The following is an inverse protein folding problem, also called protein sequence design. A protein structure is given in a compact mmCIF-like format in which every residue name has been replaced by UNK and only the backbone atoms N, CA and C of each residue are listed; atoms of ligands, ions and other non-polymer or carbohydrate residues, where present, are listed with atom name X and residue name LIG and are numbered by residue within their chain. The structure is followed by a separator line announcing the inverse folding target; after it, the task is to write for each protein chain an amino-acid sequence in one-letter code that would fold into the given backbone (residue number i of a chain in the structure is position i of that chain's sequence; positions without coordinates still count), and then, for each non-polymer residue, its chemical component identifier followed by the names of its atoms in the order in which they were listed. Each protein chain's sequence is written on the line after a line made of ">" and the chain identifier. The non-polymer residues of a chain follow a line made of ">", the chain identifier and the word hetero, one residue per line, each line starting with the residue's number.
data_IF_560836759321
#
_entry.id   IF_560836759321
#
_cell.length_a   1.000
_cell.length_b   1.000
_cell.length_c   1.000
_cell.angle_alpha   90.00
_cell.angle_beta   90.00
_cell.angle_gamma   90.00
#
_symmetry.space_group_name_H-M   'P 1'
#
loop_
_entity.id
_entity.type
_entity.pdbx_description
1 polymer ?
#
# COMPACT_ATOMS: atom_id res chain seq x y z
N UNK A 1 11.38 -7.02 -5.76
CA UNK A 1 11.14 -6.15 -6.35
C UNK A 1 12.20 -4.82 -5.60
N UNK A 2 13.14 -4.61 -5.74
CA UNK A 2 13.84 -3.22 -4.65
C UNK A 2 14.37 -1.47 -5.41
N UNK A 3 14.12 -0.48 -5.03
CA UNK A 3 14.74 0.61 -5.74
C UNK A 3 15.92 0.49 -6.55
N UNK A 4 17.05 -0.01 -6.16
CA UNK A 4 18.27 -0.30 -6.03
C UNK A 4 17.90 -1.05 -7.51
N UNK A 5 17.46 -2.64 -7.68
CA UNK A 5 17.19 -3.18 -8.99
C UNK A 5 16.65 -2.54 -9.87
N UNK A 6 15.87 -1.33 -9.84
CA UNK A 6 15.02 -0.68 -10.75
C UNK A 6 15.69 0.43 -11.41
N UNK A 7 16.59 1.13 -10.27
CA UNK A 7 17.77 2.13 -11.05
C UNK A 7 18.72 1.61 -11.88
N UNK A 8 19.36 0.57 -11.32
CA UNK A 8 20.06 -0.36 -12.42
C UNK A 8 19.48 -1.03 -14.11
N UNK A 9 18.40 -1.06 -13.73
CA UNK A 9 17.89 -2.07 -14.63
C UNK A 9 17.09 -0.31 -15.36
N UNK A 10 16.79 0.71 -15.02
CA UNK A 10 17.06 1.76 -16.04
C UNK A 10 17.67 2.50 -16.97
N UNK A 11 19.01 2.04 -16.37
CA UNK A 11 20.18 3.06 -16.19
C UNK A 11 21.24 2.13 -17.35
N UNK A 12 21.37 0.81 -17.10
CA UNK A 12 21.79 -0.28 -17.54
C UNK A 12 20.72 0.13 -19.45
N UNK A 13 19.92 0.37 -20.17
CA UNK A 13 18.66 0.51 -21.10
C UNK A 13 19.24 2.19 -21.34
N UNK A 14 19.72 3.54 -20.43
CA UNK A 14 20.00 4.01 -20.69
C UNK A 14 18.41 5.32 -20.94
N UNK A 15 17.39 5.11 -20.78
CA UNK A 15 16.12 5.60 -20.12
C UNK A 15 16.07 6.49 -19.79
N UNK A 16 14.95 7.35 -20.23
CA UNK A 16 14.65 8.17 -19.20
C UNK A 16 13.09 8.83 -19.82
N UNK A 17 12.33 9.24 -18.70
CA UNK A 17 11.35 9.72 -18.93
C UNK A 17 10.96 10.77 -19.28
N UNK A 18 11.64 12.35 -18.97
CA UNK A 18 11.73 13.43 -19.12
C UNK A 18 13.44 13.90 -18.79
N UNK A 19 14.09 15.25 -19.79
CA UNK A 19 14.73 15.90 -19.03
C UNK A 19 14.25 17.16 -18.13
N UNK A 20 14.78 17.17 -17.43
CA UNK A 20 14.21 18.62 -15.95
C UNK A 20 14.70 19.67 -16.80
N UNK A 21 14.13 20.24 -17.27
CA UNK A 21 13.90 21.75 -17.58
C UNK A 21 14.96 22.84 -16.69
N UNK A 22 15.43 22.69 -15.58
CA UNK A 22 15.88 23.39 -15.05
C UNK A 22 17.62 22.76 -14.87
N UNK A 23 17.66 21.74 -14.46
CA UNK A 23 18.65 21.39 -14.53
C UNK A 23 19.54 20.64 -15.73
N UNK A 24 18.58 20.43 -16.77
CA UNK A 24 19.00 19.36 -17.67
C UNK A 24 19.30 17.92 -17.51
N UNK A 25 18.80 17.62 -16.34
CA UNK A 25 19.19 16.35 -15.99
C UNK A 25 18.35 15.16 -16.45
N UNK A 26 18.90 13.99 -17.18
CA UNK A 26 17.88 13.31 -17.20
C UNK A 26 16.99 12.14 -16.59
N UNK A 27 15.69 12.66 -16.23
CA UNK A 27 14.75 11.91 -15.07
C UNK A 27 14.13 10.63 -15.06
N UNK A 28 14.10 9.82 -14.22
CA UNK A 28 13.14 8.87 -14.23
C UNK A 28 12.05 9.28 -13.24
N UNK A 29 10.53 9.07 -13.60
CA UNK A 29 9.10 8.97 -12.88
C UNK A 29 8.85 7.84 -12.03
N UNK A 30 9.02 7.60 -10.81
CA UNK A 30 8.24 6.80 -9.77
C UNK A 30 6.44 6.80 -9.86
N UNK A 31 5.73 5.55 -10.26
CA UNK A 31 4.43 5.96 -10.28
C UNK A 31 4.19 4.68 -9.34
N UNK A 32 2.91 5.08 -7.87
CA UNK A 32 2.76 4.17 -7.55
C UNK A 32 2.76 2.88 -7.08
N UNK A 33 3.86 2.71 -6.59
CA UNK A 33 4.73 1.53 -6.04
C UNK A 33 4.11 0.62 -5.31
N UNK A 34 2.71 -0.08 -5.01
CA UNK A 34 2.08 -0.32 -4.10
C UNK A 34 2.53 -1.88 -3.68
N UNK A 35 2.51 -2.55 -4.92
CA UNK A 35 2.72 -3.88 -5.02
C UNK A 35 4.40 -4.36 -4.58
N UNK A 36 5.35 -3.57 -4.94
CA UNK A 36 6.63 -3.59 -4.88
C UNK A 36 7.09 -2.87 -2.84
N UNK A 37 6.10 -2.07 -2.68
CA UNK A 37 6.17 -1.67 -1.73
C UNK A 37 5.59 -2.33 -0.48
N UNK A 38 4.41 -2.64 -0.73
CA UNK A 38 3.61 -3.99 0.36
C UNK A 38 4.85 -4.99 0.14
N UNK A 39 5.41 -5.80 -0.93
CA UNK A 39 5.57 -6.99 -1.21
C UNK A 39 7.04 -6.44 0.35
N UNK A 40 7.66 -5.28 0.08
CA UNK A 40 9.07 -5.35 1.07
C UNK A 40 8.45 -5.07 2.84
N UNK A 41 7.25 -4.72 3.00
CA UNK A 41 6.45 -4.62 4.10
C UNK A 41 6.04 -5.76 5.34
N UNK A 42 5.80 -5.79 6.18
CA UNK A 42 5.69 -6.68 6.97
C UNK A 42 4.37 -7.08 6.99
N UNK A 43 3.32 -6.87 6.43
CA UNK A 43 1.90 -7.39 6.41
C UNK A 43 2.26 -8.41 4.50
N UNK A 44 3.19 -7.87 3.87
CA UNK A 44 3.38 -8.17 2.29
C UNK A 44 4.17 -9.78 2.97
N UNK A 45 5.71 -9.80 3.95
CA UNK A 45 6.58 -10.73 4.46
C UNK A 45 5.52 -11.74 5.23
N UNK A 46 4.03 -11.24 5.76
CA UNK A 46 3.70 -12.75 5.75
C UNK A 46 2.46 -12.93 4.93
N UNK A 47 2.02 -12.14 3.98
CA UNK A 47 1.60 -12.62 2.77
C UNK A 47 -0.69 -12.36 3.14
N UNK A 48 -0.03 -11.42 3.93
CA UNK A 48 -1.60 -10.28 4.61
C UNK A 48 -1.83 -9.82 3.01
N UNK A 49 -2.95 -9.91 2.39
CA UNK A 49 -2.86 -9.44 0.54
C UNK A 49 -3.69 -8.45 0.56
N UNK A 50 -3.76 -7.91 -0.23
CA UNK A 50 -4.47 -6.46 -0.31
C UNK A 50 -5.74 -6.56 -0.44
N UNK A 51 -6.63 -8.19 -0.07
CA UNK A 51 -7.77 -8.19 -0.58
C UNK A 51 -8.08 -8.40 1.56
N UNK A 52 -7.81 -8.72 1.95
CA UNK A 52 -7.59 -8.78 2.96
C UNK A 52 -8.13 -7.61 4.18
N UNK A 53 -7.73 -6.56 3.66
CA UNK A 53 -7.69 -4.73 3.93
C UNK A 53 -8.43 -4.16 3.12
N UNK A 54 -8.93 -4.67 2.00
CA UNK A 54 -9.14 -3.77 0.76
C UNK A 54 -10.53 -4.37 0.68
N UNK A 55 -11.36 -5.16 0.89
CA UNK A 55 -12.16 -6.15 0.18
C UNK A 55 -12.29 -7.33 1.13
N UNK A 56 -12.82 -7.19 2.24
CA UNK A 56 -13.01 -8.02 3.04
C UNK A 56 -14.42 -8.99 3.55
N UNK A 57 -14.44 -9.83 3.43
CA UNK A 57 -15.99 -10.81 3.45
C UNK A 57 -16.49 -10.65 4.57
N UNK A 58 -17.58 -10.07 3.95
CA UNK A 58 -19.30 -9.35 4.62
C UNK A 58 -20.42 -9.67 4.21
N UNK A 59 -21.24 -9.68 4.92
CA UNK A 59 -22.37 -10.43 5.29
C UNK A 59 -23.61 -9.48 4.09
N UNK A 60 -24.52 -9.97 3.41
CA UNK A 60 -25.86 -9.32 3.09
C UNK A 60 -26.99 -9.65 4.15
N UNK A 61 -27.52 -9.12 3.69
CA UNK A 61 -28.80 -8.63 4.52
C UNK A 61 -29.91 -9.78 5.03
N UNK A 62 -29.58 -11.23 3.93
CA UNK A 62 -29.90 -12.82 3.73
C UNK A 62 -28.57 -13.46 5.26
N UNK A 63 -27.49 -13.17 5.07
CA UNK A 63 -26.48 -13.48 6.19
C UNK A 63 -25.63 -14.30 4.88
N UNK A 64 -25.62 -14.33 3.41
CA UNK A 64 -24.41 -14.47 2.61
C UNK A 64 -23.54 -14.12 2.94
N UNK A 65 -22.08 -14.71 3.11
CA UNK A 65 -20.93 -14.05 2.78
C UNK A 65 -20.77 -13.90 1.20
N UNK A 66 -19.97 -12.79 0.91
CA UNK A 66 -19.59 -12.08 -0.25
C UNK A 66 -18.20 -11.17 -0.18
N UNK A 67 -17.49 -11.01 -1.34
CA UNK A 67 -16.35 -10.02 -1.13
C UNK A 67 -17.00 -8.33 -1.10
N UNK A 68 -16.93 -7.89 -0.37
CA UNK A 68 -17.15 -6.63 -0.55
C UNK A 68 -15.98 -5.83 -1.46
N UNK A 69 -17.14 -5.07 -2.58
CA UNK A 69 -15.97 -4.70 -3.83
C UNK A 69 -16.43 -3.00 -3.66
N UNK A 70 -16.60 -2.78 -2.46
CA UNK A 70 -16.20 -1.12 -2.63
C UNK A 70 -15.14 -0.90 -1.96
N UNK A 71 -13.61 -1.15 -2.69
CA UNK A 71 -12.81 -0.75 -2.55
C UNK A 71 -11.72 0.63 -2.22
N UNK A 72 -11.78 0.53 -0.84
CA UNK A 72 -11.50 2.13 -0.04
C UNK A 72 -10.40 2.01 1.13
N UNK A 73 -10.84 3.08 2.21
CA UNK A 73 -9.87 3.29 3.20
C UNK A 73 -10.40 1.69 3.89
N UNK A 74 -9.64 0.72 4.51
CA UNK A 74 -9.54 -0.62 5.42
C UNK A 74 -10.78 0.36 6.99
N UNK A 75 -10.09 1.41 7.27
CA UNK A 75 -10.77 1.79 8.36
C UNK A 75 -12.19 2.07 8.54
N UNK A 76 -12.37 1.92 7.44
CA UNK A 76 -13.88 2.12 7.09
C UNK A 76 -14.83 1.37 7.65
N UNK A 77 -14.32 0.16 7.45
CA UNK A 77 -14.91 -1.50 7.81
C UNK A 77 -13.85 -2.29 9.09
N UNK A 78 -13.46 -1.64 9.99
CA UNK A 78 -12.23 -2.27 10.42
C UNK A 78 -12.81 -3.28 11.46
N UNK A 79 -13.90 -3.28 11.85
CA UNK A 79 -14.54 -5.00 12.19
C UNK A 79 -14.53 -6.11 11.59
N UNK A 80 -14.49 -5.57 10.29
CA UNK A 80 -14.19 -6.57 9.23
C UNK A 80 -13.05 -6.72 7.92
N UNK A 81 -11.90 -5.58 8.65
CA UNK A 81 -10.74 -5.50 8.27
C UNK A 81 -9.46 -5.86 9.36
N UNK A 82 -9.15 -5.00 9.89
CA UNK A 82 -8.22 -5.11 10.84
C UNK A 82 -8.45 -5.71 12.40
N UNK A 83 -9.51 -6.25 12.68
CA UNK A 83 -9.71 -6.54 13.59
C UNK A 83 -9.73 -8.04 13.30
N UNK A 84 -9.68 -8.73 12.28
CA UNK A 84 -9.44 -10.25 11.97
C UNK A 84 -8.07 -10.59 12.59
N UNK A 85 -7.77 -9.42 13.07
CA UNK A 85 -5.82 -10.12 12.80
C UNK A 85 -5.46 -9.16 14.43
N UNK A 86 -5.67 -8.06 14.66
CA UNK A 86 -5.34 -7.41 15.62
C UNK A 86 -6.46 -7.24 16.68
N UNK A 87 -5.53 -6.76 17.74
CA UNK A 87 -6.59 -7.14 19.57
C UNK A 87 -6.47 -5.70 20.11
N UNK A 88 -6.06 -4.54 19.26
CA UNK A 88 -6.05 -3.12 19.07
C UNK A 88 -7.26 -2.66 18.87
N UNK A 89 -7.68 -1.53 19.26
CA UNK A 89 -9.20 -0.80 19.28
C UNK A 89 -8.32 -0.19 18.01
N UNK A 90 -9.77 0.55 17.27
CA UNK A 90 -9.50 1.25 15.99
C UNK A 90 -8.81 2.56 16.23
N UNK A 91 -8.95 3.20 17.53
CA UNK A 91 -8.21 4.52 17.82
C UNK A 91 -6.65 3.96 17.88
N UNK A 92 -6.05 3.28 18.65
CA UNK A 92 -4.68 3.32 18.85
C UNK A 92 -4.09 2.69 17.37
N UNK A 93 -4.62 1.87 16.77
CA UNK A 93 -4.14 1.23 14.98
C UNK A 93 -4.19 2.59 14.00
N UNK A 94 -5.24 3.58 13.96
CA UNK A 94 -5.58 4.85 13.26
C UNK A 94 -4.26 5.92 13.97
N UNK A 95 -3.99 6.05 15.19
CA UNK A 95 -3.01 6.51 15.78
C UNK A 95 -1.78 6.12 15.38
N UNK A 96 -1.15 4.91 15.24
CA UNK A 96 0.13 4.59 14.86
C UNK A 96 -0.09 4.51 13.34
N UNK A 97 -0.75 4.48 12.48
CA UNK A 97 -0.41 4.85 11.24
C UNK A 97 -0.31 6.05 10.99
N UNK A 98 -1.01 6.61 11.46
CA UNK A 98 -0.46 8.67 11.47
C UNK A 98 0.69 8.87 11.96
N UNK A 99 1.33 8.58 12.83
CA UNK A 99 2.76 8.41 13.36
C UNK A 99 3.37 8.06 12.33
N UNK A 100 3.30 6.91 11.27
CA UNK A 100 4.29 6.81 10.25
C UNK A 100 4.30 7.50 8.98
N UNK A 101 2.93 7.79 9.18
CA UNK A 101 2.83 9.32 7.75
C UNK A 101 3.11 10.11 8.12
N UNK A 102 3.28 10.87 9.40
CA UNK A 102 4.10 11.92 9.87
C UNK A 102 5.40 11.70 10.15
N UNK A 103 6.02 10.84 10.07
CA UNK A 103 7.35 10.76 9.75
C UNK A 103 8.38 10.57 7.99
N UNK A 104 7.01 9.98 7.41
CA UNK A 104 7.29 10.13 5.99
C UNK A 104 6.95 11.63 5.11
N UNK A 105 6.25 12.52 5.65
CA UNK A 105 6.07 13.98 5.60
C UNK A 105 7.47 14.89 6.24
N UNK A 106 8.01 14.58 6.99
CA UNK A 106 9.07 15.68 7.61
C UNK A 106 9.84 15.56 6.54
#
# INVERSE_FOLDING_TARGET
>A
MKVENMEQYYDKIAFSDWTNSLSKTPMLKAQHPEYETWTAGIHGKNNVTCIDCHMPKVQNAEGKLYTDHKIGNPFDNFAQTCANCHTQDKAALQKWSRNVSSRLTT
#
